data_IF_967094909020
#
_entry.id   IF_967094909020
#
_cell.length_a   1.000
_cell.length_b   1.000
_cell.length_c   1.000
_cell.angle_alpha   90.00
_cell.angle_beta   90.00
_cell.angle_gamma   90.00
#
_symmetry.space_group_name_H-M   'P 1'
#
loop_
_entity.id
_entity.type
_entity.pdbx_description
1 polymer ?
#
# COMPACT_ATOMS: atom_id res chain seq x y z
N UNK A 1 4.74 12.99 -8.57
CA UNK A 1 5.09 12.54 -7.55
C UNK A 1 3.65 11.69 -7.15
N UNK A 2 3.48 10.04 -7.16
CA UNK A 2 2.25 9.13 -6.75
C UNK A 2 2.15 9.17 -5.36
N UNK A 3 1.40 9.38 -4.10
CA UNK A 3 1.43 8.15 -2.71
C UNK A 3 0.49 7.71 -2.98
N UNK A 4 1.00 6.87 -2.38
CA UNK A 4 -0.16 5.00 -2.05
C UNK A 4 -0.48 4.94 -0.85
N UNK A 5 -1.54 4.62 -0.33
CA UNK A 5 -2.03 3.85 1.00
C UNK A 5 -3.26 2.98 0.52
N UNK A 6 -2.85 2.41 1.25
CA UNK A 6 -3.59 1.01 1.62
C UNK A 6 -3.33 0.52 3.03
N UNK A 7 -4.79 -0.26 3.56
CA UNK A 7 -4.83 -1.31 5.09
C UNK A 7 -4.81 -1.80 4.98
N UNK A 8 -3.85 -2.39 6.24
CA UNK A 8 -2.44 -3.77 6.64
C UNK A 8 -3.79 -4.72 7.92
N UNK A 9 -3.85 -6.20 7.53
CA UNK A 9 -3.72 -6.92 8.01
C UNK A 9 -2.83 -8.02 7.87
N UNK A 10 -2.89 -8.55 9.09
CA UNK A 10 -1.90 -9.40 9.40
C UNK A 10 -2.59 -10.81 9.90
N UNK A 11 -3.08 -12.04 9.20
CA UNK A 11 -4.05 -12.73 9.81
C UNK A 11 -2.99 -14.22 9.64
N UNK A 12 -1.50 -14.32 8.99
CA UNK A 12 -0.72 -15.68 9.26
C UNK A 12 1.08 -15.57 10.01
N UNK A 13 1.41 -15.81 10.01
CA UNK A 13 2.69 -16.25 10.38
C UNK A 13 3.65 -17.55 9.65
N UNK A 14 4.83 -16.92 8.93
CA UNK A 14 5.65 -17.90 8.17
C UNK A 14 6.16 -18.92 9.15
N UNK A 15 5.80 -20.03 9.03
CA UNK A 15 6.49 -21.09 9.46
C UNK A 15 7.81 -21.53 9.20
N UNK A 16 8.65 -21.77 9.56
CA UNK A 16 10.06 -21.73 9.48
C UNK A 16 11.42 -21.57 9.99
N UNK A 17 12.73 -21.49 9.38
CA UNK A 17 14.03 -20.90 9.46
C UNK A 17 14.28 -20.23 8.24
N UNK A 18 14.08 -18.88 8.81
CA UNK A 18 15.01 -17.63 8.29
C UNK A 18 16.03 -17.24 8.53
N UNK A 19 16.73 -17.23 7.47
CA UNK A 19 18.17 -16.46 6.77
C UNK A 19 18.60 -15.19 7.72
N UNK A 20 17.56 -14.20 8.04
CA UNK A 20 18.07 -13.15 8.43
C UNK A 20 16.38 -12.10 9.02
N UNK A 21 16.18 -11.37 9.59
CA UNK A 21 15.41 -10.44 10.21
C UNK A 21 14.51 -10.20 9.19
N UNK A 22 15.36 -9.48 7.81
CA UNK A 22 15.05 -8.68 6.53
C UNK A 22 13.95 -9.81 5.98
N UNK A 23 14.69 -11.13 6.04
CA UNK A 23 13.78 -12.20 5.41
C UNK A 23 12.95 -12.61 5.75
N UNK A 24 12.64 -12.56 7.19
CA UNK A 24 11.41 -12.90 7.72
C UNK A 24 10.31 -11.82 7.59
N UNK A 25 10.40 -10.78 7.66
CA UNK A 25 9.74 -9.48 7.28
C UNK A 25 9.05 -9.76 6.09
N UNK A 26 9.98 -10.19 5.25
CA UNK A 26 9.68 -10.15 3.48
C UNK A 26 8.71 -11.24 3.51
N UNK A 27 8.91 -12.96 4.37
CA UNK A 27 8.35 -13.85 4.61
C UNK A 27 6.72 -13.36 5.10
N UNK A 28 6.83 -12.82 6.18
CA UNK A 28 5.69 -12.44 6.68
C UNK A 28 4.49 -11.37 5.57
N UNK A 29 5.21 -10.36 4.99
CA UNK A 29 4.49 -9.69 3.75
C UNK A 29 4.17 -10.41 2.82
N UNK A 30 4.71 -11.72 2.25
CA UNK A 30 4.66 -12.54 0.96
C UNK A 30 3.11 -13.37 1.42
N UNK A 31 3.84 -13.87 2.98
CA UNK A 31 2.18 -14.98 2.94
C UNK A 31 1.07 -14.19 3.29
N UNK A 32 0.96 -13.10 3.76
CA UNK A 32 -0.64 -11.87 4.05
C UNK A 32 -0.74 -11.67 2.46
N UNK A 33 0.02 -10.96 2.32
CA UNK A 33 -0.26 -10.48 0.79
C UNK A 33 -1.03 -11.68 -0.47
N UNK A 34 -0.49 -12.97 -0.21
CA UNK A 34 -0.69 -13.91 -0.97
C UNK A 34 -2.50 -14.57 -0.68
N UNK A 35 -2.53 -14.37 0.96
CA UNK A 35 -3.63 -14.85 1.12
C UNK A 35 -4.92 -13.83 1.33
N UNK A 36 -4.51 -12.60 1.77
CA UNK A 36 -5.61 -11.40 1.74
C UNK A 36 -5.90 -10.84 0.46
N UNK A 37 -7.04 -10.09 0.15
CA UNK A 37 -7.59 -9.44 -0.77
C UNK A 37 -7.54 -7.80 -0.27
N UNK A 38 -6.88 -7.00 -1.26
CA UNK A 38 -6.50 -5.55 -0.98
C UNK A 38 -7.88 -4.96 -1.26
N UNK A 39 -8.34 -4.46 -0.39
CA UNK A 39 -9.93 -3.52 -0.09
C UNK A 39 -9.99 -2.12 -0.53
N UNK A 40 -8.57 -1.24 -0.43
CA UNK A 40 -8.83 0.12 -1.28
C UNK A 40 -7.19 0.55 -1.61
N UNK A 41 -7.28 1.58 -2.36
CA UNK A 41 -5.76 1.82 -2.97
C UNK A 41 -6.00 3.60 -3.01
N UNK A 42 -5.56 4.07 -2.26
CA UNK A 42 -4.86 5.55 -2.70
C UNK A 42 -4.23 5.64 -3.76
N UNK A 43 -4.39 6.63 -4.86
CA UNK A 43 -3.11 7.43 -5.93
C UNK A 43 -3.99 9.23 -5.52
N UNK A 44 -2.94 9.82 -4.91
CA UNK A 44 -2.49 10.99 -5.15
C UNK A 44 -1.82 11.49 -6.25
N UNK A 45 -2.19 12.50 -7.06
CA UNK A 45 -1.08 12.74 -8.29
C UNK A 45 -0.65 14.24 -8.48
N UNK A 46 1.07 14.49 -8.44
CA UNK A 46 0.97 15.93 -7.82
C UNK A 46 2.51 16.31 -8.76
N UNK A 47 2.91 17.12 -9.75
CA UNK A 47 4.20 17.36 -10.34
C UNK A 47 5.31 17.62 -9.20
N UNK A 48 5.89 18.30 -10.08
CA UNK A 48 7.97 17.76 -9.35
C UNK A 48 7.86 19.00 -8.35
N UNK A 49 7.32 20.17 -8.36
CA UNK A 49 6.75 21.23 -7.36
C UNK A 49 6.16 21.20 -6.30
N UNK A 50 5.44 19.62 -6.17
CA UNK A 50 4.57 19.58 -5.26
C UNK A 50 2.78 20.03 -5.72
N UNK A 51 2.74 20.44 -6.58
CA UNK A 51 1.34 21.28 -6.83
C UNK A 51 0.32 20.20 -7.65
N UNK A 52 -0.75 20.21 -7.39
CA UNK A 52 -1.44 19.00 -7.93
C UNK A 52 -2.53 19.88 -9.18
N UNK A 53 -2.93 18.62 -9.82
CA UNK A 53 -3.18 18.97 -10.97
C UNK A 53 -4.95 19.86 -10.90
N UNK A 54 -5.32 20.84 -11.56
CA UNK A 54 -7.14 20.92 -11.56
C UNK A 54 -7.70 20.06 -10.83
N UNK A 55 -8.63 20.04 -10.06
CA UNK A 55 -9.76 19.38 -10.04
C UNK A 55 -9.13 18.41 -8.93
N UNK A 56 -9.57 16.44 -9.42
CA UNK A 56 -9.65 15.88 -8.98
C UNK A 56 -7.82 15.54 -8.94
N UNK A 57 -6.92 15.43 -7.84
CA UNK A 57 -5.89 15.15 -7.62
C UNK A 57 -5.57 13.99 -6.67
N UNK A 58 -6.64 13.31 -6.10
CA UNK A 58 -6.33 12.22 -5.75
C UNK A 58 -7.85 10.99 -6.01
N UNK A 59 -7.27 9.82 -6.26
CA UNK A 59 -8.89 8.45 -6.51
C UNK A 59 -8.46 7.46 -5.37
N UNK A 60 -9.47 7.41 -5.13
CA UNK A 60 -9.73 6.08 -3.88
C UNK A 60 -10.86 5.36 -5.26
N UNK A 61 -9.88 4.14 -5.21
CA UNK A 61 -9.89 2.95 -6.06
C UNK A 61 -10.68 1.87 -4.62
N UNK A 62 -11.97 1.42 -4.32
CA UNK A 62 -12.16 0.39 -3.60
C UNK A 62 -13.01 -0.77 -4.38
N UNK A 63 -12.16 -2.26 -3.67
CA UNK A 63 -12.03 -3.07 -4.40
C UNK A 63 -13.15 -3.80 -3.87
N UNK A 64 -13.40 -5.07 -5.13
CA UNK A 64 -14.50 -6.10 -4.46
C UNK A 64 -13.53 -7.20 -3.53
N UNK A 65 -14.70 -6.90 -2.45
CA UNK A 65 -14.81 -7.63 -1.04
C UNK A 65 -15.56 -8.16 -0.72
N UNK A 66 -15.72 -9.80 0.27
CA UNK A 66 -17.40 -10.39 0.41
C UNK A 66 -16.60 -11.00 1.98
N UNK A 67 -17.19 -10.03 2.78
CA UNK A 67 -17.08 -10.60 4.47
C UNK A 67 -17.56 -12.03 4.99
N UNK A 68 -17.88 -12.53 3.70
CA UNK A 68 -18.73 -14.40 3.66
C UNK A 68 -17.55 -15.16 3.62
N UNK A 69 -17.08 -14.51 2.24
CA UNK A 69 -16.05 -15.58 1.29
C UNK A 69 -14.63 -15.00 1.74
N UNK A 70 -14.02 -13.94 2.05
CA UNK A 70 -12.62 -13.67 1.99
C UNK A 70 -12.05 -13.56 3.51
N UNK A 71 -10.69 -14.26 3.25
CA UNK A 71 -9.89 -14.30 4.65
C UNK A 71 -9.73 -12.86 5.34
N UNK A 72 -10.13 -12.50 6.37
CA UNK A 72 -9.44 -11.01 7.15
C UNK A 72 -9.28 -11.69 8.27
N UNK A 73 -8.67 -10.07 8.98
CA UNK A 73 -8.43 -9.76 10.49
C UNK A 73 -9.82 -9.48 11.06
N UNK A 74 -10.27 -9.84 12.17
CA UNK A 74 -11.36 -9.34 12.51
C UNK A 74 -11.36 -8.12 13.08
N UNK A 75 -10.03 -7.33 14.03
CA UNK A 75 -10.01 -5.86 14.50
C UNK A 75 -9.95 -5.06 13.46
N UNK A 76 -9.36 -5.78 12.11
CA UNK A 76 -9.12 -4.83 10.95
C UNK A 76 -10.02 -4.76 10.44
N UNK A 77 -11.22 -5.47 10.27
CA UNK A 77 -12.76 -4.98 9.94
C UNK A 77 -13.46 -4.17 10.51
N UNK A 78 -13.52 -4.29 11.92
CA UNK A 78 -13.83 -3.22 12.80
C UNK A 78 -13.15 -1.88 12.75
N UNK A 79 -12.57 -1.82 12.81
CA UNK A 79 -11.37 -0.86 12.59
C UNK A 79 -12.16 0.25 10.86
N UNK A 80 -11.69 -0.74 9.84
CA UNK A 80 -12.72 -0.34 8.33
C UNK A 80 -13.89 0.32 9.03
N UNK A 81 -14.38 -0.35 9.36
CA UNK A 81 -15.90 -0.22 9.75
C UNK A 81 -16.12 1.28 10.24
N UNK A 82 -15.60 0.75 11.38
CA UNK A 82 -15.64 2.56 11.96
C UNK A 82 -14.73 3.56 11.50
N UNK A 83 -13.95 3.50 9.91
CA UNK A 83 -13.58 4.74 9.76
C UNK A 83 -14.43 5.02 8.23
N UNK A 84 -15.24 4.86 8.22
CA UNK A 84 -16.61 4.49 7.24
C UNK A 84 -16.33 3.84 6.19
N UNK A 85 -15.90 2.57 5.92
CA UNK A 85 -15.52 1.69 5.25
C UNK A 85 -17.33 0.53 4.96
N UNK A 86 -17.70 0.99 3.70
CA UNK A 86 -19.43 0.51 3.68
C UNK A 86 -19.01 -1.16 2.96
N UNK A 87 -18.89 -1.97 3.17
CA UNK A 87 -18.44 -3.70 3.08
C UNK A 87 -19.33 -3.75 2.18
N UNK A 88 -20.69 -3.82 2.38
CA UNK A 88 -21.88 -4.06 1.78
C UNK A 88 -21.61 -3.83 -0.23
N UNK A 89 -20.83 -2.58 -0.17
CA UNK A 89 -20.63 -2.11 -1.82
C UNK A 89 -19.66 -1.88 -2.27
N UNK A 90 -18.35 -2.36 -1.32
CA UNK A 90 -17.67 -3.12 -2.10
C UNK A 90 -17.70 -4.73 -2.35
N UNK A 91 -19.18 -5.28 -1.65
CA UNK A 91 -19.18 -7.00 -2.47
C UNK A 91 -20.28 -6.69 -3.32
N UNK A 92 -20.58 -5.44 -3.73
CA UNK A 92 -21.86 -5.35 -4.94
C UNK A 92 -21.61 -4.78 -6.13
N UNK A 93 -20.57 -3.42 -5.74
CA UNK A 93 -19.97 -2.70 -6.84
C UNK A 93 -18.66 -2.55 -6.56
N UNK A 94 -18.03 -3.27 -5.84
CA UNK A 94 -16.51 -2.98 -5.85
C UNK A 94 -15.76 -3.64 -6.82
N UNK A 95 -14.71 -2.31 -7.57
CA UNK A 95 -13.75 -2.92 -8.15
C UNK A 95 -13.11 -4.30 -8.77
N UNK A 96 -12.93 -5.16 -10.03
CA UNK A 96 -12.23 -6.33 -9.97
C UNK A 96 -10.76 -6.35 -10.05
N UNK A 97 -10.21 -6.52 -8.87
CA UNK A 97 -8.41 -6.21 -9.13
C UNK A 97 -7.63 -6.61 -10.54
N UNK A 98 -8.20 -7.20 -11.18
CA UNK A 98 -7.57 -8.12 -12.26
C UNK A 98 -7.80 -6.97 -13.56
N UNK A 99 -9.46 -6.21 -13.75
CA UNK A 99 -9.58 -5.25 -14.05
C UNK A 99 -8.98 -3.89 -13.96
N UNK A 100 -8.51 -3.82 -12.51
CA UNK A 100 -7.61 -2.26 -12.72
C UNK A 100 -6.33 -2.51 -13.08
N UNK A 101 -6.24 -3.87 -12.69
CA UNK A 101 -4.60 -4.04 -12.82
C UNK A 101 -4.31 -4.05 -14.55
N UNK A 102 -5.26 -4.39 -15.53
CA UNK A 102 -5.09 -4.27 -16.74
C UNK A 102 -5.18 -2.66 -17.16
N UNK A 103 -6.25 -1.91 -16.97
CA UNK A 103 -6.06 -0.68 -16.87
C UNK A 103 -4.74 0.51 -16.16
N UNK A 104 -4.32 -0.19 -15.66
CA UNK A 104 -3.35 0.97 -14.78
C UNK A 104 -1.59 0.19 -15.58
N UNK A 105 -1.45 -0.88 -16.53
CA UNK A 105 -0.53 -1.61 -16.89
C UNK A 105 -0.59 -0.67 -18.01
N UNK A 106 -0.87 0.12 -19.16
CA UNK A 106 -1.10 0.48 -20.30
C UNK A 106 -1.26 2.30 -19.51
N UNK A 107 -2.00 2.57 -18.67
CA UNK A 107 -1.86 4.12 -18.09
C UNK A 107 -0.89 4.95 -18.24
N UNK A 108 0.54 4.68 -18.36
CA UNK A 108 1.53 5.30 -18.11
C UNK A 108 2.31 5.21 -16.50
N UNK A 109 1.27 5.34 -16.09
CA UNK A 109 1.50 5.12 -14.23
C UNK A 109 2.61 3.91 -13.76
N UNK A 110 2.74 2.98 -14.19
CA UNK A 110 3.70 2.06 -13.87
C UNK A 110 4.70 1.65 -15.25
N UNK A 111 5.90 0.93 -15.19
CA UNK A 111 6.56 0.35 -16.24
C UNK A 111 7.38 1.97 -16.78
N UNK A 112 7.45 3.17 -16.30
CA UNK A 112 7.44 4.57 -16.53
C UNK A 112 8.55 5.16 -16.10
N UNK A 113 9.99 5.42 -16.84
CA UNK A 113 10.91 6.05 -16.13
C UNK A 113 10.36 7.51 -15.48
N UNK A 114 9.96 8.29 -16.09
CA UNK A 114 9.48 9.57 -15.85
C UNK A 114 8.62 9.60 -14.60
N UNK A 115 7.83 8.63 -13.78
CA UNK A 115 6.92 8.23 -13.10
C UNK A 115 8.21 8.23 -11.66
N UNK A 116 7.40 9.07 -10.50
CA UNK A 116 8.16 9.12 -8.84
C UNK A 116 7.12 8.74 -8.11
N UNK A 117 7.49 7.85 -7.61
CA UNK A 117 6.32 6.92 -6.59
C UNK A 117 6.82 7.42 -4.78
N UNK A 118 6.17 8.00 -4.10
CA UNK A 118 6.08 8.62 -3.00
C UNK A 118 5.37 7.39 -1.97
N UNK A 119 5.31 6.83 -1.04
CA UNK A 119 5.16 6.34 0.23
C UNK A 119 5.54 6.24 1.17
N UNK A 120 4.05 5.86 2.60
CA UNK A 120 4.82 5.33 3.70
C UNK A 120 5.26 4.15 4.26
N UNK A 121 5.80 3.95 4.63
CA UNK A 121 5.68 1.93 5.42
C UNK A 121 5.32 1.19 4.37
N UNK A 122 5.66 1.26 2.92
CA UNK A 122 4.86 1.00 1.86
C UNK A 122 4.63 -0.23 1.31
N UNK A 123 5.71 -1.21 2.41
CA UNK A 123 5.99 -3.10 2.31
C UNK A 123 4.89 -3.35 1.42
N UNK A 124 3.83 -3.95 2.32
CA UNK A 124 2.73 -4.18 1.66
C UNK A 124 1.94 -3.66 0.84
N UNK A 125 1.84 -2.47 0.76
CA UNK A 125 1.28 -1.83 -0.35
C UNK A 125 1.71 -1.89 -1.61
N UNK A 126 3.23 -2.19 -1.66
CA UNK A 126 3.62 -2.31 -3.28
C UNK A 126 3.74 -4.05 -3.54
N UNK A 127 3.71 -4.55 -2.31
CA UNK A 127 3.30 -5.95 -2.55
C UNK A 127 1.68 -6.43 -2.98
N UNK A 128 0.58 -5.79 -2.41
CA UNK A 128 -0.45 -5.65 -3.54
C UNK A 128 -0.68 -5.31 -4.75
N UNK A 129 0.46 -4.33 -4.71
CA UNK A 129 0.36 -3.94 -6.46
C UNK A 129 0.83 -4.65 -6.97
N UNK A 130 2.25 -5.35 -6.84
CA UNK A 130 2.95 -6.39 -7.83
C UNK A 130 1.90 -7.60 -7.68
N UNK A 131 1.48 -8.27 -6.54
CA UNK A 131 0.62 -9.30 -6.72
C UNK A 131 -0.89 -8.89 -7.72
N UNK A 132 -1.39 -8.12 -7.68
CA UNK A 132 -2.46 -7.41 -8.60
C UNK A 132 -1.82 -7.59 -10.19
N UNK A 133 -0.80 -6.75 -10.37
CA UNK A 133 0.07 -6.25 -11.94
C UNK A 133 0.38 -7.71 -12.29
N UNK A 134 1.08 -8.52 -12.03
CA UNK A 134 1.63 -9.72 -12.35
C UNK A 134 0.73 -10.89 -12.40
N UNK A 135 -0.76 -10.44 -11.75
CA UNK A 135 -1.26 -11.55 -11.49
C UNK A 135 -1.21 -12.63 -10.72
N UNK A 136 0.06 -13.15 -10.02
CA UNK A 136 0.64 -14.11 -9.59
C UNK A 136 0.84 -14.17 -8.10
N UNK A 137 1.48 -14.90 -7.25
CA UNK A 137 1.67 -15.24 -5.83
C UNK A 137 2.80 -14.21 -6.21
N UNK A 138 3.31 -13.43 -5.05
CA UNK A 138 4.85 -12.76 -4.75
C UNK A 138 5.97 -13.64 -4.86
N UNK A 139 7.26 -13.03 -5.23
CA UNK A 139 8.28 -14.14 -5.60
C UNK A 139 8.76 -14.82 -3.98
N UNK A 140 9.21 -15.84 -4.16
CA UNK A 140 9.82 -16.88 -3.20
C UNK A 140 10.92 -16.41 -2.11
N UNK A 141 11.55 -15.22 -3.25
CA UNK A 141 12.90 -14.58 -2.46
C UNK A 141 12.72 -12.95 -2.25
N UNK A 142 13.03 -12.05 -1.76
CA UNK A 142 12.87 -11.33 -1.43
C UNK A 142 13.40 -10.27 -2.68
N UNK A 143 15.27 -10.74 -2.99
CA UNK A 143 15.65 -10.65 -3.84
C UNK A 143 15.06 -10.54 -5.56
N UNK A 144 14.06 -11.24 -5.81
CA UNK A 144 13.31 -11.84 -6.95
C UNK A 144 12.12 -10.60 -7.17
N UNK A 145 11.47 -10.04 -5.61
CA UNK A 145 10.67 -9.27 -5.29
C UNK A 145 10.97 -8.24 -6.08
N UNK A 146 12.10 -7.48 -5.55
CA UNK A 146 13.38 -6.08 -6.06
C UNK A 146 13.14 -5.82 -7.20
N UNK A 147 13.45 -6.83 -7.76
CA UNK A 147 13.71 -7.27 -9.15
C UNK A 147 12.60 -6.64 -9.88
N UNK A 148 11.09 -7.63 -9.78
CA UNK A 148 10.28 -7.14 -10.20
C UNK A 148 9.87 -5.50 -10.21
N UNK A 149 9.59 -5.41 -8.66
CA UNK A 149 9.17 -4.64 -8.28
C UNK A 149 10.20 -2.64 -9.39
N UNK A 150 11.16 -3.26 -9.35
CA UNK A 150 11.86 -1.77 -10.09
C UNK A 150 11.77 -1.68 -11.17
N UNK A 151 11.03 -2.95 -12.10
CA UNK A 151 10.38 -3.16 -13.53
C UNK A 151 9.51 -1.95 -13.24
N UNK A 152 8.43 -2.08 -12.98
CA UNK A 152 6.54 -1.55 -12.61
C UNK A 152 6.98 -0.43 -12.11
N UNK A 153 8.11 -0.01 -11.08
CA UNK A 153 7.71 1.18 -10.42
C UNK A 153 9.74 1.43 -9.64
N UNK A 154 10.24 1.92 -11.33
CA UNK A 154 11.65 2.93 -11.52
C UNK A 154 12.35 3.35 -10.13
N UNK A 155 11.20 4.14 -9.95
CA UNK A 155 11.82 5.73 -8.74
C UNK A 155 10.35 5.39 -7.58
N UNK A 156 10.85 4.57 -6.64
CA UNK A 156 10.35 4.93 -4.63
C UNK A 156 10.77 5.79 -4.38
N UNK A 157 10.15 6.45 -3.55
CA UNK A 157 10.67 7.06 -2.00
C UNK A 157 9.91 6.62 -0.99
N UNK A 158 9.97 5.92 -0.08
CA UNK A 158 9.36 5.39 0.96
C UNK A 158 10.16 6.36 2.16
N UNK A 159 9.05 7.51 2.71
CA UNK A 159 9.05 8.17 3.55
C UNK A 159 9.85 8.03 4.89
N UNK A 160 9.19 6.86 5.29
CA UNK A 160 9.41 6.12 6.43
C UNK A 160 10.49 5.64 6.56
N UNK A 161 11.15 5.48 5.51
CA UNK A 161 12.99 4.83 5.29
C UNK A 161 13.65 6.13 5.32
N UNK A 162 13.12 7.57 4.47
CA UNK A 162 13.87 8.36 4.00
C UNK A 162 14.22 9.47 6.18
N UNK A 163 13.19 9.30 6.44
CA UNK A 163 13.09 9.84 7.64
C UNK A 163 14.09 9.02 9.12
N UNK A 164 14.64 7.79 8.52
CA UNK A 164 15.76 6.96 9.57
C UNK A 164 16.76 7.79 9.33
N UNK A 165 16.74 8.60 8.32
CA UNK A 165 18.68 9.21 8.09
C UNK A 165 18.50 10.77 8.26
N UNK A 166 17.41 11.29 8.27
CA UNK A 166 17.27 12.92 9.08
C UNK A 166 17.41 12.69 10.81
N UNK A 167 18.18 12.07 10.98
CA UNK A 167 18.58 12.37 12.99
C UNK A 167 18.57 13.32 13.69
N UNK A 168 18.07 14.82 12.96
CA UNK A 168 17.81 15.93 13.68
C UNK A 168 15.97 16.49 13.24
N UNK A 169 15.35 15.87 12.87
CA UNK A 169 14.01 16.44 12.87
C UNK A 169 13.25 15.54 14.06
N UNK A 170 13.40 16.52 15.48
CA UNK A 170 12.58 16.54 16.67
C UNK A 170 11.59 16.64 16.30
N UNK A 171 11.05 16.62 14.83
CA UNK A 171 9.88 16.93 14.82
C UNK A 171 9.09 16.00 13.71
N UNK A 172 9.87 14.87 13.34
CA UNK A 172 8.96 13.52 12.31
C UNK A 172 7.89 13.33 12.81
N UNK A 173 7.01 13.95 13.36
CA UNK A 173 5.58 13.18 13.61
C UNK A 173 5.15 14.49 12.82
N UNK A 174 5.52 15.96 12.50
CA UNK A 174 5.24 17.44 11.67
C UNK A 174 5.53 17.07 10.61
N UNK A 175 6.80 16.41 9.62
CA UNK A 175 6.85 15.99 8.74
C UNK A 175 5.41 15.35 7.89
N UNK A 176 5.38 13.82 8.90
CA UNK A 176 4.37 12.73 8.58
C UNK A 176 2.66 13.86 8.83
N UNK A 177 2.77 14.55 9.84
CA UNK A 177 1.36 15.52 9.75
C UNK A 177 1.20 16.44 8.79
N UNK A 178 2.27 16.91 7.86
CA UNK A 178 2.52 18.02 7.18
C UNK A 178 1.94 17.26 5.39
N UNK A 179 2.52 15.64 5.41
CA UNK A 179 1.81 14.55 4.50
C UNK A 179 0.84 14.56 4.85
N UNK A 180 0.13 13.94 5.72
CA UNK A 180 -1.26 13.26 5.81
C UNK A 180 -1.99 14.31 5.75
N UNK A 181 -1.69 16.23 6.27
CA UNK A 181 -2.53 17.15 5.83
C UNK A 181 -2.94 17.11 3.85
N UNK A 182 -1.92 16.16 3.26
CA UNK A 182 -2.17 16.27 2.11
C UNK A 182 -3.11 15.52 1.53
N UNK A 183 -3.43 14.59 2.09
CA UNK A 183 -3.89 13.23 1.81
C UNK A 183 -5.41 13.14 2.39
N UNK A 184 -5.64 13.60 3.46
CA UNK A 184 -6.77 13.47 4.03
C UNK A 184 -7.68 12.19 5.06
N UNK A 185 -6.26 11.67 5.26
CA UNK A 185 -6.49 10.49 5.70
C UNK A 185 -6.75 10.70 7.44
N UNK A 186 -7.94 10.04 8.03
CA UNK A 186 -8.29 10.70 9.47
C UNK A 186 -7.21 10.03 10.60
N UNK A 187 -7.08 11.30 11.59
CA UNK A 187 -5.90 10.85 12.52
C UNK A 187 -6.00 9.82 12.74
N UNK A 188 -7.33 8.91 13.07
CA UNK A 188 -7.07 7.55 13.47
C UNK A 188 -6.13 6.15 13.18
N UNK A 189 -6.20 6.73 11.23
CA UNK A 189 -5.04 6.09 10.76
C UNK A 189 -3.44 6.04 11.89
N UNK A 190 -2.64 6.97 12.16
CA UNK A 190 -1.64 7.33 12.64
C UNK A 190 -1.25 6.52 14.05
N UNK A 191 -2.44 6.45 14.87
CA UNK A 191 -2.16 5.71 16.26
C UNK A 191 -1.92 4.11 15.89
N UNK A 192 -2.35 3.78 14.86
CA UNK A 192 -2.23 2.39 14.60
C UNK A 192 -0.84 2.31 13.96
N UNK A 193 -0.58 2.78 13.18
CA UNK A 193 0.91 2.41 12.58
C UNK A 193 2.22 2.63 13.68
N UNK A 194 1.66 3.68 14.81
CA UNK A 194 2.50 3.32 16.09
C UNK A 194 2.75 2.41 16.98
N UNK A 195 1.48 2.12 16.94
CA UNK A 195 1.23 0.73 18.03
C UNK A 195 1.43 -0.62 17.75
N UNK A 196 1.98 -0.80 16.31
CA UNK A 196 2.35 -1.74 15.85
C UNK A 196 4.00 -2.07 15.81
N UNK A 197 4.88 -1.01 16.19
CA UNK A 197 6.69 -1.36 16.54
C UNK A 197 6.48 -2.82 17.36
#
# INVERSE_FOLDING_TARGET
YMYIYMYMCVVARPIGEFRSNADYQYQLLRCNVDLLKIIQLGLTFMNEQGEYPPGTSTWQFNFKFNLTEDMYAQDSIELLTSSGIQFKKHEEEGIETLYFAELLMTSGVVLCEGVKWLSFHSGYDFGYLIKSLSNSKLPDEEVDFFEILRLFFPIIYDVKYLMKSCKNLKHGSILVNFILSFISVSENYFELINNND
#
